data_IF_937955276432
#
_entry.id   IF_937955276432
#
_cell.length_a   1.000
_cell.length_b   1.000
_cell.length_c   1.000
_cell.angle_alpha   90.00
_cell.angle_beta   90.00
_cell.angle_gamma   90.00
#
_symmetry.space_group_name_H-M   'P 1'
#
loop_
_entity.id
_entity.type
_entity.pdbx_description
1 polymer ?
#
# COMPACT_ATOMS: atom_id res chain seq x y z
N UNK A 1 -9.09 7.35 -3.08
CA UNK A 1 -7.17 7.12 -3.95
C UNK A 1 -6.92 8.47 -3.24
N UNK A 2 -5.88 8.71 -3.03
CA UNK A 2 -5.16 10.14 -2.98
C UNK A 2 -4.06 10.08 -3.68
N UNK A 3 -4.36 11.26 -3.92
CA UNK A 3 -3.33 12.39 -4.85
C UNK A 3 -1.93 13.15 -4.38
N UNK A 4 -1.27 11.98 -5.01
CA UNK A 4 0.41 12.94 -4.18
C UNK A 4 0.89 13.74 -5.29
N UNK A 5 1.18 15.22 -5.19
CA UNK A 5 1.77 15.69 -6.04
C UNK A 5 3.41 15.60 -6.41
N UNK A 6 3.65 15.66 -7.75
CA UNK A 6 4.84 15.52 -8.29
C UNK A 6 5.66 16.54 -8.18
N UNK A 7 7.09 16.53 -7.80
CA UNK A 7 7.83 17.52 -7.61
C UNK A 7 8.35 18.22 -8.95
N UNK A 8 7.93 17.58 -10.30
CA UNK A 8 8.19 17.94 -11.64
C UNK A 8 6.82 18.52 -12.55
N UNK A 9 5.78 18.19 -11.70
CA UNK A 9 4.16 18.31 -12.20
C UNK A 9 4.20 17.13 -12.57
N UNK A 10 2.48 17.18 -12.43
CA UNK A 10 1.58 15.85 -12.20
C UNK A 10 1.59 15.65 -10.87
N UNK A 11 0.67 14.06 -10.63
CA UNK A 11 0.58 13.41 -9.58
C UNK A 11 0.15 11.81 -9.70
N UNK A 12 0.79 11.01 -8.85
CA UNK A 12 0.50 9.87 -8.50
C UNK A 12 -0.31 9.72 -7.59
N UNK A 13 -1.60 8.55 -7.94
CA UNK A 13 -2.76 8.00 -6.99
C UNK A 13 -1.99 6.95 -6.39
N UNK A 14 -2.05 7.23 -5.09
CA UNK A 14 -1.85 6.18 -3.89
C UNK A 14 -3.44 5.70 -3.39
N UNK A 15 -3.46 4.54 -3.04
CA UNK A 15 -4.76 3.91 -2.12
C UNK A 15 -4.83 5.16 -0.75
N UNK A 16 -6.43 5.31 -0.73
CA UNK A 16 -7.06 5.38 0.77
C UNK A 16 -6.29 4.91 2.09
N UNK A 17 -6.50 3.15 2.02
CA UNK A 17 -6.37 2.30 2.28
C UNK A 17 -5.41 1.36 1.70
N UNK A 18 -4.27 0.59 2.51
CA UNK A 18 -3.94 -0.50 2.13
C UNK A 18 -4.52 -1.69 2.51
N UNK A 19 -4.96 -2.60 1.11
CA UNK A 19 -5.56 -3.57 1.75
C UNK A 19 -5.13 -5.14 1.48
N UNK A 20 -5.73 -6.02 1.52
CA UNK A 20 -4.44 -7.48 1.08
C UNK A 20 -4.49 -7.86 -0.48
N UNK A 21 -5.43 -7.15 -1.38
CA UNK A 21 -5.59 -6.88 -2.57
C UNK A 21 -4.01 -6.58 -3.30
N UNK A 22 -3.38 -5.34 -2.44
CA UNK A 22 -2.62 -4.34 -2.73
C UNK A 22 -1.07 -5.60 -2.31
N UNK A 23 -1.20 -6.34 -1.35
CA UNK A 23 0.39 -7.09 -0.29
C UNK A 23 -0.02 -8.18 -1.77
N UNK A 24 -1.49 -8.69 -2.73
CA UNK A 24 -0.90 -9.66 -3.57
C UNK A 24 -0.65 -9.09 -4.64
N UNK A 25 -0.70 -7.56 -5.42
CA UNK A 25 -0.59 -6.98 -6.17
C UNK A 25 1.63 -7.02 -5.98
N UNK A 26 1.75 -6.55 -4.37
CA UNK A 26 3.34 -6.28 -4.34
C UNK A 26 4.38 -7.54 -4.81
N UNK A 27 4.00 -9.37 -3.60
CA UNK A 27 3.84 -10.09 -4.33
C UNK A 27 4.03 -10.94 -5.43
N UNK A 28 3.07 -10.60 -6.46
CA UNK A 28 3.08 -10.66 -7.88
C UNK A 28 4.22 -9.59 -8.59
N UNK A 29 4.43 -8.67 -8.35
CA UNK A 29 5.50 -7.70 -8.95
C UNK A 29 6.71 -8.19 -8.39
N UNK A 30 6.88 -8.57 -6.75
CA UNK A 30 7.84 -9.15 -6.55
C UNK A 30 8.57 -9.95 -7.65
N UNK A 31 7.85 -11.03 -7.72
CA UNK A 31 8.14 -11.97 -8.29
C UNK A 31 8.24 -11.95 -10.04
N UNK A 32 7.72 -11.06 -10.56
CA UNK A 32 7.93 -11.11 -12.10
C UNK A 32 8.88 -10.06 -11.82
N UNK A 33 9.95 -9.50 -11.08
CA UNK A 33 10.85 -9.01 -11.01
C UNK A 33 12.24 -9.65 -10.77
N UNK A 34 11.78 -10.92 -10.32
CA UNK A 34 13.21 -11.59 -10.39
C UNK A 34 14.13 -11.43 -10.84
N UNK A 35 15.51 -11.30 -10.89
CA UNK A 35 16.70 -11.41 -12.15
C UNK A 35 16.70 -9.94 -12.64
N UNK A 36 15.97 -9.26 -12.24
CA UNK A 36 16.46 -7.54 -12.45
C UNK A 36 17.16 -7.33 -11.26
N UNK A 37 18.24 -6.23 -11.48
CA UNK A 37 19.31 -5.60 -10.71
C UNK A 37 17.88 -4.99 -9.74
N UNK A 38 18.49 -4.97 -8.27
CA UNK A 38 17.26 -4.65 -7.12
C UNK A 38 16.85 -3.22 -7.35
N UNK A 39 17.39 -1.99 -8.21
CA UNK A 39 16.48 -0.98 -8.79
C UNK A 39 15.60 -0.86 -8.86
N UNK A 40 15.35 -1.95 -10.20
CA UNK A 40 14.18 -1.80 -11.14
C UNK A 40 13.86 -2.28 -11.03
N UNK A 41 13.93 -3.75 -9.67
CA UNK A 41 13.03 -4.27 -9.39
C UNK A 41 11.90 -3.74 -8.08
N UNK A 42 12.73 -2.25 -7.35
CA UNK A 42 12.04 -1.50 -6.35
C UNK A 42 11.56 -0.62 -7.59
N UNK A 43 11.63 -0.24 -8.75
CA UNK A 43 10.48 0.21 -9.44
C UNK A 43 9.42 0.17 -10.04
N UNK A 44 9.56 -1.14 -10.65
CA UNK A 44 8.55 -2.48 -11.03
C UNK A 44 7.34 -2.50 -9.45
N UNK A 45 8.19 -2.93 -8.64
CA UNK A 45 7.33 -3.14 -7.38
C UNK A 45 6.11 -1.55 -7.12
N UNK A 46 7.15 -0.64 -7.11
CA UNK A 46 6.39 0.95 -6.72
C UNK A 46 5.47 1.26 -7.96
N UNK A 47 5.69 0.81 -8.83
CA UNK A 47 4.93 1.66 -10.13
C UNK A 47 3.61 0.77 -10.43
N UNK A 48 3.63 -0.89 -9.71
CA UNK A 48 2.54 -2.00 -9.20
C UNK A 48 1.81 -1.31 -8.49
N UNK A 49 1.63 -0.53 -7.47
CA UNK A 49 1.16 -0.74 -6.68
C UNK A 49 0.49 1.20 -6.48
N UNK A 50 0.54 1.78 -7.49
CA UNK A 50 0.52 2.99 -7.94
C UNK A 50 -1.52 2.42 -8.61
N UNK A 51 -2.53 3.40 -7.76
CA UNK A 51 -3.88 3.45 -8.26
C UNK A 51 -3.71 3.99 -9.81
N UNK A 52 -3.21 5.01 -9.52
CA UNK A 52 -3.34 5.91 -11.23
C UNK A 52 -2.22 7.03 -11.26
N UNK A 53 -1.78 7.43 -12.38
CA UNK A 53 -0.98 8.95 -12.66
C UNK A 53 -1.21 9.69 -13.60
N UNK A 54 -0.64 11.04 -13.48
CA UNK A 54 -1.20 11.79 -14.62
C UNK A 54 -0.30 13.11 -14.48
N UNK A 55 0.33 13.51 -16.08
CA UNK A 55 0.64 15.04 -16.28
C UNK A 55 2.19 14.61 -15.57
N UNK A 56 2.52 13.45 -15.53
CA UNK A 56 3.87 13.56 -15.26
C UNK A 56 4.75 13.40 -16.67
N UNK A 57 6.07 14.22 -16.62
CA UNK A 57 6.72 14.68 -17.65
C UNK A 57 7.58 13.13 -17.86
N UNK A 58 7.61 12.47 -19.12
CA UNK A 58 8.62 11.35 -19.18
C UNK A 58 7.80 10.04 -18.73
N UNK A 59 6.20 10.25 -18.08
CA UNK A 59 6.15 8.90 -17.67
C UNK A 59 4.53 8.69 -18.16
N UNK A 60 4.28 9.22 -19.61
CA UNK A 60 3.51 8.64 -20.65
C UNK A 60 3.31 7.79 -20.94
N UNK A 61 2.06 6.68 -21.26
CA UNK A 61 2.17 5.20 -21.65
C UNK A 61 2.10 4.19 -20.55
N UNK A 62 2.23 3.34 -20.83
CA UNK A 62 2.16 2.28 -20.30
C UNK A 62 3.71 1.49 -19.81
N UNK A 63 3.66 1.06 -18.27
CA UNK A 63 5.23 0.37 -18.00
C UNK A 63 5.98 -0.29 -18.48
N UNK A 64 5.25 -1.38 -18.63
CA UNK A 64 5.48 -2.19 -19.30
C UNK A 64 5.81 -1.87 -20.46
N UNK A 65 5.84 -1.12 -21.47
CA UNK A 65 6.74 -0.62 -22.95
C UNK A 65 7.80 0.50 -22.62
N UNK A 66 8.34 0.67 -21.36
CA UNK A 66 8.88 2.20 -20.98
C UNK A 66 10.24 1.59 -21.39
N UNK A 67 11.05 2.70 -22.37
CA UNK A 67 12.54 2.38 -22.34
C UNK A 67 13.24 3.06 -20.67
N UNK A 68 13.47 2.22 -19.75
CA UNK A 68 14.16 2.56 -18.51
C UNK A 68 15.73 3.52 -18.84
N UNK A 69 15.81 3.15 -20.19
CA UNK A 69 17.49 4.07 -19.84
C UNK A 69 17.26 5.74 -20.37
N UNK A 70 15.83 5.60 -20.79
CA UNK A 70 15.66 7.30 -21.43
C UNK A 70 14.63 7.56 -20.10
N UNK A 71 14.31 7.07 -19.52
CA UNK A 71 12.87 7.56 -17.92
C UNK A 71 14.01 8.28 -17.12
N UNK A 72 13.53 9.46 -16.44
CA UNK A 72 14.19 9.74 -15.30
C UNK A 72 14.11 9.23 -13.99
N UNK A 73 15.24 9.04 -13.98
CA UNK A 73 15.93 7.82 -12.62
C UNK A 73 15.43 8.33 -11.30
N UNK A 74 15.53 10.09 -11.08
CA UNK A 74 15.08 10.90 -10.21
C UNK A 74 13.97 10.97 -9.53
N UNK A 75 13.22 10.88 -10.92
CA UNK A 75 11.79 10.74 -10.76
C UNK A 75 11.05 9.25 -10.33
N UNK A 76 11.65 8.21 -10.86
CA UNK A 76 11.06 6.93 -10.75
C UNK A 76 11.70 5.98 -9.24
N UNK A 77 12.96 6.54 -8.57
CA UNK A 77 13.27 7.10 -7.29
C UNK A 77 11.99 8.25 -6.21
N UNK A 78 11.78 8.69 -6.66
CA UNK A 78 10.92 9.58 -5.65
C UNK A 78 9.16 8.93 -5.67
N UNK A 79 9.10 8.26 -6.77
CA UNK A 79 8.28 7.16 -6.98
C UNK A 79 8.04 6.06 -5.86
N UNK A 80 9.59 5.50 -5.71
CA UNK A 80 9.54 4.65 -4.94
C UNK A 80 9.70 4.74 -3.72
N UNK A 81 10.06 5.63 -3.28
CA UNK A 81 10.25 6.43 -1.79
C UNK A 81 8.64 7.26 -1.18
N UNK A 82 8.06 7.35 -2.10
CA UNK A 82 6.46 8.21 -2.04
C UNK A 82 6.19 6.91 -1.53
N UNK A 83 6.13 5.48 -2.55
CA UNK A 83 5.13 4.65 -2.02
C UNK A 83 5.31 3.92 -1.50
N UNK A 84 7.47 3.22 -1.02
CA UNK A 84 7.65 2.75 0.28
C UNK A 84 7.11 3.16 1.41
N UNK A 85 7.26 4.41 1.39
CA UNK A 85 7.25 5.48 3.06
C UNK A 85 5.77 5.12 3.17
N UNK A 86 4.55 5.15 2.18
CA UNK A 86 3.47 5.40 2.54
C UNK A 86 2.57 3.77 3.48
N UNK A 87 3.84 2.96 2.35
CA UNK A 87 2.73 1.76 2.76
C UNK A 87 3.63 1.35 3.99
N UNK A 88 4.77 1.69 4.39
CA UNK A 88 5.40 1.13 5.55
C UNK A 88 4.76 2.25 6.95
N UNK A 89 4.21 3.37 6.60
CA UNK A 89 3.68 3.55 7.62
C UNK A 89 2.19 3.12 8.02
N UNK A 90 1.55 2.26 6.38
CA UNK A 90 0.19 1.61 6.68
C UNK A 90 0.55 0.25 7.33
N UNK A 91 1.40 -0.24 7.32
CA UNK A 91 1.94 -1.64 8.41
C UNK A 91 2.32 -1.23 9.53
N UNK A 92 2.56 -0.07 10.13
CA UNK A 92 3.20 0.22 11.35
C UNK A 92 1.99 0.32 12.46
N UNK A 93 1.01 1.11 11.78
CA UNK A 93 -0.02 1.76 12.58
C UNK A 93 -1.05 0.19 12.91
N UNK A 94 -1.67 -0.51 13.50
CA UNK A 94 -2.83 -1.34 13.84
C UNK A 94 -3.77 -0.43 13.50
N UNK A 95 -4.45 -0.28 12.28
CA UNK A 95 -5.76 0.49 12.44
C UNK A 95 -6.89 -0.35 12.77
N UNK A 96 -7.15 0.33 13.99
CA UNK A 96 -8.39 -0.76 15.08
C UNK A 96 -9.45 -1.16 14.52
N UNK A 97 -9.80 -1.98 13.83
CA UNK A 97 -11.23 -2.55 13.35
C UNK A 97 -12.27 -2.25 14.06
N UNK A 98 -13.02 -1.40 13.56
CA UNK A 98 -14.23 -1.05 14.29
C UNK A 98 -15.55 -2.02 13.71
N UNK A 99 -15.18 -3.00 14.47
CA UNK A 99 -15.84 -4.54 14.18
C UNK A 99 -16.00 -5.66 14.56
N UNK A 100 -15.74 -5.57 15.99
CA UNK A 100 -15.61 -6.13 17.29
C UNK A 100 -15.85 -5.71 17.96
N UNK A 101 -16.71 -5.02 18.33
CA UNK A 101 -17.16 -5.03 19.79
C UNK A 101 -17.83 -6.46 20.13
N UNK A 102 -16.97 -7.29 20.39
CA UNK A 102 -17.47 -8.13 21.35
C UNK A 102 -18.10 -7.50 22.85
N UNK A 103 -19.56 -7.32 22.89
CA UNK A 103 -20.49 -6.65 23.91
C UNK A 103 -19.75 -7.38 25.28
N UNK A 104 -18.47 -7.19 25.41
CA UNK A 104 -18.46 -7.78 26.98
C UNK A 104 -18.99 -7.11 27.92
N UNK A 105 -20.17 -7.26 28.25
CA UNK A 105 -21.16 -7.32 29.12
C UNK A 105 -20.92 -8.67 30.20
N UNK A 106 -20.33 -8.13 31.12
CA UNK A 106 -19.62 -9.08 31.93
C UNK A 106 -21.49 -9.67 32.58
N UNK A 107 -22.34 -10.74 32.28
CA UNK A 107 -23.46 -10.92 33.31
C UNK A 107 -22.52 -11.22 34.75
N UNK A 108 -22.13 -10.52 35.20
CA UNK A 108 -22.05 -11.28 36.77
C UNK A 108 -23.30 -12.01 36.75
N UNK A 109 -22.77 -13.61 37.30
CA UNK A 109 -23.30 -14.49 37.26
C UNK A 109 -23.77 -14.91 38.55
N UNK A 110 -24.63 -14.12 39.26
CA UNK A 110 -25.52 -14.00 40.84
C UNK A 110 -25.05 -15.44 41.07
N UNK A 111 -24.38 -16.48 42.15
CA UNK A 111 -24.67 -17.73 42.25
C UNK A 111 -26.11 -17.65 42.84
N UNK A 112 -26.97 -18.77 42.79
CA UNK A 112 -28.24 -19.10 43.37
C UNK A 112 -27.73 -19.49 44.69
N UNK A 113 -27.71 -19.01 45.67
CA UNK A 113 -28.53 -19.31 47.41
C UNK A 113 -29.43 -19.70 47.53
N UNK A 114 -29.43 -21.33 47.00
CA UNK A 114 -30.61 -22.33 47.88
C UNK A 114 -29.92 -22.40 48.89
N UNK A 115 -30.43 -22.47 50.48
CA UNK A 115 -30.74 -23.49 51.59
C UNK A 115 -32.28 -23.39 51.36
N UNK A 116 -32.61 -24.67 50.90
CA UNK A 116 -32.45 -25.91 51.91
C UNK A 116 -32.99 -25.91 53.56
N UNK A 117 -34.11 -26.80 53.27
CA UNK A 117 -35.10 -27.20 54.62
C UNK A 117 -35.58 -26.24 55.71
#
# INVERSE_FOLDING_TARGET
MRKIDCPAGGWIGLPDEWFGEHAVRREEAQRKSEGLPDVFQTWTIALSLLEDWGGIPGLDGNPENWDFSMKSWPLLNWISKTVFADLDVALRFPKVWPGSSQDGSMKTIEPEMKPGD
#
